data_IF_926571362169
#
_entry.id   IF_926571362169
#
_cell.length_a   1.000
_cell.length_b   1.000
_cell.length_c   1.000
_cell.angle_alpha   90.00
_cell.angle_beta   90.00
_cell.angle_gamma   90.00
#
_symmetry.space_group_name_H-M   'P 1'
#
loop_
_entity.id
_entity.type
_entity.pdbx_description
1 polymer ?
#
# COMPACT_ATOMS: atom_id res chain seq x y z
N UNK A 1 26.78 -62.94 -3.09
CA UNK A 1 25.95 -63.10 -4.45
C UNK A 1 24.59 -62.37 -3.91
N UNK A 2 24.45 -61.37 -4.64
CA UNK A 2 24.95 -60.74 -5.74
C UNK A 2 23.52 -60.16 -5.92
N UNK A 3 23.59 -58.96 -6.87
CA UNK A 3 22.49 -57.79 -7.05
C UNK A 3 20.88 -57.47 -6.67
N UNK A 4 20.68 -56.50 -6.14
CA UNK A 4 20.68 -54.99 -6.58
C UNK A 4 20.06 -54.83 -7.95
N UNK A 5 18.66 -54.42 -7.19
CA UNK A 5 17.38 -53.23 -7.45
C UNK A 5 16.94 -53.55 -8.85
N UNK A 6 16.02 -52.51 -9.27
CA UNK A 6 14.60 -51.93 -8.51
C UNK A 6 13.05 -51.84 -9.56
N UNK A 7 12.17 -51.47 -9.13
CA UNK A 7 11.16 -50.70 -9.34
C UNK A 7 10.31 -50.58 -10.77
N UNK A 8 9.06 -50.93 -10.73
CA UNK A 8 8.06 -50.35 -11.44
C UNK A 8 7.00 -49.38 -10.79
N UNK A 9 6.64 -48.38 -10.93
CA UNK A 9 5.88 -47.04 -10.27
C UNK A 9 4.40 -47.06 -11.80
N UNK A 10 3.50 -47.49 -11.41
CA UNK A 10 2.85 -46.94 -12.73
C UNK A 10 2.22 -45.64 -13.21
N UNK A 11 3.62 -44.92 -13.60
CA UNK A 11 3.71 -43.68 -14.63
C UNK A 11 2.71 -43.14 -15.21
N UNK A 12 1.87 -42.60 -14.69
CA UNK A 12 0.79 -41.76 -15.47
C UNK A 12 1.56 -40.90 -16.35
N UNK A 13 2.67 -41.48 -17.52
CA UNK A 13 2.48 -40.43 -18.52
C UNK A 13 2.55 -38.84 -18.79
N UNK A 14 3.80 -38.75 -18.63
CA UNK A 14 4.41 -37.42 -19.56
C UNK A 14 4.69 -37.36 -21.35
N UNK A 15 2.56 -36.60 -21.06
CA UNK A 15 2.93 -36.15 -22.47
C UNK A 15 2.07 -35.16 -22.26
N UNK A 16 2.77 -33.95 -22.27
CA UNK A 16 2.08 -32.73 -22.90
C UNK A 16 3.67 -31.29 -22.72
N UNK A 17 4.68 -31.81 -23.69
CA UNK A 17 5.21 -30.47 -24.17
C UNK A 17 3.89 -29.83 -25.35
N UNK A 18 3.09 -29.50 -24.86
CA UNK A 18 1.82 -28.71 -25.50
C UNK A 18 2.24 -27.27 -25.32
N UNK A 19 3.01 -26.89 -26.27
CA UNK A 19 3.11 -25.01 -26.49
C UNK A 19 2.51 -23.98 -25.85
N UNK A 20 2.85 -23.84 -24.69
CA UNK A 20 2.38 -22.89 -23.97
C UNK A 20 2.65 -21.46 -24.82
N UNK A 21 1.54 -20.73 -25.06
CA UNK A 21 0.94 -19.79 -25.89
C UNK A 21 1.84 -19.03 -25.40
N UNK A 22 2.94 -18.31 -26.18
CA UNK A 22 4.02 -17.71 -26.08
C UNK A 22 3.57 -16.20 -25.46
N UNK A 23 2.68 -15.89 -26.03
CA UNK A 23 2.13 -14.57 -25.94
C UNK A 23 1.18 -14.29 -24.19
N UNK A 24 1.12 -15.36 -23.55
CA UNK A 24 0.65 -15.29 -22.35
C UNK A 24 1.82 -15.05 -21.17
N UNK A 25 2.92 -14.87 -21.57
CA UNK A 25 4.02 -14.12 -21.40
C UNK A 25 3.95 -12.49 -20.96
N UNK A 26 3.10 -11.90 -22.16
CA UNK A 26 2.70 -10.79 -21.99
C UNK A 26 1.65 -10.18 -20.75
N UNK A 27 1.60 -9.43 -19.31
CA UNK A 27 1.07 -9.02 -18.33
C UNK A 27 -0.21 -8.25 -19.35
N UNK A 28 -0.30 -7.35 -20.03
CA UNK A 28 -1.12 -6.91 -20.67
C UNK A 28 -2.17 -8.09 -21.63
N UNK A 29 -1.61 -9.03 -22.14
CA UNK A 29 -2.56 -9.59 -23.19
C UNK A 29 -3.12 -11.09 -22.03
N UNK A 30 -2.30 -11.15 -20.30
CA UNK A 30 -3.44 -11.92 -19.62
C UNK A 30 -4.24 -11.11 -18.90
N UNK A 31 -4.24 -10.10 -18.40
CA UNK A 31 -5.23 -9.26 -17.81
C UNK A 31 -6.45 -9.15 -18.96
N UNK A 32 -6.35 -8.72 -20.41
CA UNK A 32 -7.21 -8.74 -21.02
C UNK A 32 -8.01 -10.09 -21.70
N UNK A 33 -7.75 -11.21 -20.97
CA UNK A 33 -8.66 -12.64 -20.70
C UNK A 33 -9.79 -12.46 -19.58
N UNK A 34 -9.55 -11.29 -18.80
CA UNK A 34 -10.46 -11.11 -17.43
C UNK A 34 -11.65 -10.03 -17.71
N UNK A 35 -11.81 -10.27 -18.99
CA UNK A 35 -12.86 -9.19 -19.74
C UNK A 35 -14.06 -10.12 -18.85
N UNK A 36 -14.31 -11.54 -19.12
CA UNK A 36 -15.39 -12.12 -18.80
C UNK A 36 -15.24 -12.98 -16.97
N UNK A 37 -14.37 -12.28 -16.29
CA UNK A 37 -14.26 -12.36 -14.88
C UNK A 37 -15.42 -12.24 -14.14
N UNK A 38 -16.09 -13.15 -13.06
CA UNK A 38 -17.38 -12.77 -11.96
C UNK A 38 -16.57 -11.86 -11.46
N UNK A 39 -17.67 -10.70 -11.34
CA UNK A 39 -17.75 -9.92 -10.50
C UNK A 39 -18.15 -9.85 -9.28
N UNK A 40 -18.31 -10.99 -9.08
CA UNK A 40 -18.54 -11.43 -7.67
C UNK A 40 -17.49 -12.43 -7.17
N UNK A 41 -16.30 -12.19 -7.89
CA UNK A 41 -15.26 -13.06 -7.48
C UNK A 41 -14.72 -12.44 -6.31
N UNK A 42 -14.10 -13.34 -5.11
CA UNK A 42 -13.33 -12.68 -4.12
C UNK A 42 -11.80 -12.22 -3.97
N UNK A 43 -11.33 -13.01 -5.47
CA UNK A 43 -9.90 -12.37 -6.01
C UNK A 43 -9.81 -11.24 -7.18
N UNK A 44 -9.25 -10.63 -7.13
CA UNK A 44 -9.22 -9.57 -8.62
C UNK A 44 -8.42 -10.07 -9.49
N UNK A 45 -8.75 -9.74 -10.69
CA UNK A 45 -7.65 -9.94 -11.83
C UNK A 45 -6.49 -9.74 -11.95
N UNK A 46 -6.31 -8.18 -11.20
CA UNK A 46 -5.02 -7.98 -10.87
C UNK A 46 -4.14 -8.90 -9.87
N UNK A 47 -4.29 -9.69 -8.93
CA UNK A 47 -3.54 -10.04 -8.05
C UNK A 47 -3.27 -11.44 -8.87
N UNK A 48 -4.47 -11.91 -10.02
CA UNK A 48 -4.55 -13.48 -10.22
C UNK A 48 -3.06 -13.50 -11.99
N UNK A 49 -3.07 -11.82 -12.55
CA UNK A 49 -2.01 -11.98 -13.27
C UNK A 49 -0.99 -11.26 -12.66
N UNK A 50 -0.59 -11.11 -11.54
CA UNK A 50 0.73 -10.88 -10.61
C UNK A 50 1.11 -12.17 -10.26
N UNK A 51 0.21 -13.55 -10.13
CA UNK A 51 0.29 -14.99 -9.41
C UNK A 51 0.91 -15.41 -10.81
N UNK A 52 0.63 -14.80 -12.18
CA UNK A 52 1.28 -15.67 -13.14
C UNK A 52 -0.01 -16.38 -14.20
N UNK A 53 -0.98 -15.70 -13.69
CA UNK A 53 -2.66 -16.40 -14.35
C UNK A 53 -3.11 -15.73 -15.45
N UNK A 54 -3.90 -16.35 -16.16
CA UNK A 54 -4.65 -15.65 -17.45
C UNK A 54 -6.31 -16.34 -17.13
N UNK A 55 -7.37 -15.68 -17.28
CA UNK A 55 -8.47 -16.55 -17.40
C UNK A 55 -8.99 -17.28 -18.22
N UNK A 56 -9.27 -18.75 -17.96
CA UNK A 56 -9.67 -19.76 -19.12
C UNK A 56 -11.24 -20.25 -18.62
N UNK A 57 -11.57 -19.64 -17.93
CA UNK A 57 -13.04 -19.80 -17.91
C UNK A 57 -13.66 -21.21 -17.83
N UNK A 58 -15.07 -22.00 -17.73
CA UNK A 58 -16.47 -21.01 -17.53
C UNK A 58 -16.17 -19.99 -16.36
N UNK A 59 -15.95 -20.41 -15.32
CA UNK A 59 -16.59 -19.83 -14.09
C UNK A 59 -15.18 -18.96 -13.65
N UNK A 60 -14.65 -19.24 -12.62
CA UNK A 60 -13.15 -18.83 -11.47
C UNK A 60 -12.24 -19.12 -12.35
N UNK A 61 -11.78 -20.43 -12.96
CA UNK A 61 -11.01 -21.32 -13.53
C UNK A 61 -9.69 -20.16 -14.26
N UNK A 62 -8.71 -19.78 -13.88
CA UNK A 62 -7.24 -19.74 -14.17
C UNK A 62 -6.46 -20.61 -14.62
N UNK A 63 -5.46 -19.95 -15.50
CA UNK A 63 -3.95 -20.79 -15.79
C UNK A 63 -2.89 -20.29 -15.56
N UNK A 64 -1.54 -20.68 -15.36
CA UNK A 64 -0.42 -20.75 -15.47
C UNK A 64 0.41 -20.35 -16.60
N UNK A 65 0.71 -19.06 -16.98
CA UNK A 65 1.46 -19.02 -18.17
C UNK A 65 3.07 -19.90 -18.16
N UNK A 66 3.39 -20.19 -17.54
CA UNK A 66 4.86 -20.67 -16.77
C UNK A 66 4.41 -22.30 -16.69
N UNK A 67 3.76 -22.57 -15.75
CA UNK A 67 3.94 -23.88 -15.29
C UNK A 67 2.57 -24.30 -15.90
N UNK A 68 1.82 -23.89 -16.40
CA UNK A 68 0.29 -24.19 -17.06
C UNK A 68 -1.16 -24.76 -15.91
N UNK A 69 -0.42 -24.45 -14.80
CA UNK A 69 -1.10 -25.16 -13.59
C UNK A 69 -2.44 -24.54 -13.66
N UNK A 70 -3.70 -25.16 -13.18
CA UNK A 70 -5.03 -24.17 -13.25
C UNK A 70 -5.71 -24.49 -12.03
N UNK A 71 -6.03 -23.02 -11.35
CA UNK A 71 -7.18 -23.38 -9.85
C UNK A 71 -8.40 -22.83 -10.10
N UNK A 72 -9.19 -23.08 -9.28
CA UNK A 72 -10.85 -22.23 -9.18
C UNK A 72 -10.91 -22.56 -7.63
N UNK A 73 -12.55 -22.15 -8.15
CA UNK A 73 -13.22 -22.27 -6.94
C UNK A 73 -12.83 -21.54 -5.59
N UNK A 74 -12.18 -20.01 -5.98
CA UNK A 74 -11.34 -19.18 -5.32
C UNK A 74 -12.35 -18.63 -3.85
N UNK A 75 -11.72 -18.26 -2.98
CA UNK A 75 -12.77 -18.13 -1.66
C UNK A 75 -12.22 -16.31 -1.35
N UNK A 76 -13.08 -16.20 0.01
CA UNK A 76 -12.77 -14.74 0.29
C UNK A 76 -11.80 -14.95 1.35
N UNK A 77 -10.27 -14.24 1.02
CA UNK A 77 -8.79 -14.24 1.70
C UNK A 77 -8.12 -14.77 1.07
N UNK A 78 -8.60 -15.73 -0.17
CA UNK A 78 -7.38 -16.41 -0.38
C UNK A 78 -6.35 -15.64 -1.23
N UNK A 79 -4.75 -15.88 -1.29
CA UNK A 79 -3.60 -15.10 -1.81
C UNK A 79 -3.76 -15.78 -3.55
N UNK A 80 -3.80 -15.71 -4.61
CA UNK A 80 -3.33 -15.71 -5.26
C UNK A 80 -1.70 -16.94 -5.55
N UNK A 81 -1.20 -15.89 -5.36
CA UNK A 81 0.47 -16.40 -5.46
C UNK A 81 0.56 -17.29 -3.96
N UNK A 82 -0.01 -17.08 -2.95
CA UNK A 82 -0.18 -18.18 -1.91
C UNK A 82 -0.65 -19.76 -2.94
N UNK A 83 -1.72 -19.70 -3.35
CA UNK A 83 -2.38 -20.73 -3.76
C UNK A 83 -1.71 -21.09 -4.32
N UNK A 84 -0.57 -20.09 -5.79
CA UNK A 84 0.12 -21.14 -6.67
C UNK A 84 1.14 -21.94 -6.12
N UNK A 85 1.62 -21.22 -5.13
CA UNK A 85 2.91 -21.70 -4.61
C UNK A 85 2.22 -23.45 -3.88
N UNK A 86 1.39 -23.22 -3.47
CA UNK A 86 0.58 -24.28 -2.70
C UNK A 86 0.84 -25.60 -3.52
N UNK A 87 -0.39 -25.31 -4.39
CA UNK A 87 -0.30 -26.21 -5.90
C UNK A 87 0.51 -26.98 -6.58
N UNK A 88 1.13 -25.50 -7.16
CA UNK A 88 2.44 -26.09 -8.01
C UNK A 88 3.59 -25.21 -7.47
N UNK A 89 4.19 -25.78 -6.47
CA UNK A 89 5.45 -25.57 -6.15
C UNK A 89 7.04 -25.65 -6.70
N UNK A 90 6.89 -26.04 -7.42
CA UNK A 90 7.37 -26.13 -9.16
C UNK A 90 7.73 -25.18 -10.00
N UNK A 91 6.52 -24.62 -9.87
CA UNK A 91 6.25 -23.78 -11.01
C UNK A 91 7.59 -22.57 -10.92
N UNK A 92 8.69 -22.35 -12.15
CA UNK A 92 9.58 -21.58 -12.47
C UNK A 92 9.21 -19.86 -11.82
N UNK A 93 7.74 -19.46 -12.69
CA UNK A 93 7.51 -18.37 -11.86
C UNK A 93 7.48 -17.88 -10.85
N UNK A 94 6.94 -18.87 -9.93
CA UNK A 94 6.11 -18.81 -8.36
C UNK A 94 7.84 -18.92 -7.95
N UNK A 95 8.74 -19.85 -7.92
CA UNK A 95 10.15 -19.87 -7.64
C UNK A 95 10.95 -18.73 -7.62
N UNK A 96 10.23 -17.59 -8.25
CA UNK A 96 11.34 -16.53 -9.03
C UNK A 96 12.18 -16.70 -10.01
N UNK A 97 12.34 -17.51 -10.61
CA UNK A 97 12.94 -17.34 -12.27
C UNK A 97 12.63 -16.43 -12.80
N UNK A 98 13.32 -16.15 -13.43
CA UNK A 98 13.17 -15.23 -15.15
C UNK A 98 13.01 -16.24 -16.07
N UNK A 99 11.42 -16.33 -16.22
CA UNK A 99 10.50 -16.98 -17.59
C UNK A 99 10.47 -16.36 -18.42
N UNK A 100 11.22 -14.84 -18.64
CA UNK A 100 10.73 -13.78 -19.60
C UNK A 100 9.14 -13.53 -19.32
N UNK A 101 8.51 -13.28 -17.84
CA UNK A 101 7.31 -12.30 -18.00
C UNK A 101 7.51 -10.60 -18.88
N UNK A 102 7.11 -10.45 -19.65
CA UNK A 102 6.41 -8.91 -20.04
C UNK A 102 5.97 -7.99 -19.50
N UNK A 103 6.55 -7.71 -18.66
CA UNK A 103 6.02 -6.30 -18.42
C UNK A 103 5.39 -5.45 -19.42
N UNK A 104 4.71 -4.29 -19.11
CA UNK A 104 4.70 -3.24 -20.10
C UNK A 104 5.68 -2.67 -19.73
N UNK A 105 6.06 -2.20 -20.76
CA UNK A 105 7.61 -1.69 -21.25
C UNK A 105 6.87 0.34 -20.88
N UNK A 106 7.60 0.91 -20.16
CA UNK A 106 7.08 2.28 -20.06
C UNK A 106 7.11 3.26 -21.54
N UNK A 107 6.69 4.29 -21.00
CA UNK A 107 5.89 4.91 -22.25
C UNK A 107 7.09 6.05 -22.94
N UNK A 108 8.30 5.79 -22.08
CA UNK A 108 9.40 6.30 -22.49
C UNK A 108 10.25 5.96 -23.76
N UNK A 109 9.92 4.56 -23.83
CA UNK A 109 10.21 4.10 -25.02
C UNK A 109 9.70 4.21 -26.63
N UNK A 110 8.50 4.40 -26.37
CA UNK A 110 7.38 4.62 -27.10
C UNK A 110 7.68 6.01 -27.83
N UNK A 111 8.23 7.22 -27.27
CA UNK A 111 8.49 8.59 -27.80
C UNK A 111 9.66 8.45 -28.68
N UNK A 112 10.76 8.12 -28.78
CA UNK A 112 11.72 8.11 -30.01
C UNK A 112 11.68 7.84 -31.19
N UNK A 113 10.17 7.86 -31.62
CA UNK A 113 10.30 6.99 -33.04
C UNK A 113 9.38 7.58 -34.27
N UNK A 114 8.41 8.38 -33.79
CA UNK A 114 7.50 8.61 -34.82
C UNK A 114 7.73 10.53 -34.53
N UNK A 115 7.21 10.77 -35.70
CA UNK A 115 7.28 11.97 -36.21
C UNK A 115 5.66 12.45 -36.31
N UNK A 116 5.23 13.20 -35.20
CA UNK A 116 4.61 14.48 -35.72
C UNK A 116 3.15 14.52 -35.99
N UNK A 117 2.33 13.27 -36.64
CA UNK A 117 1.65 13.28 -37.56
C UNK A 117 -0.08 12.53 -37.17
N UNK A 118 0.98 11.97 -35.58
CA UNK A 118 -0.60 11.15 -34.83
C UNK A 118 -1.22 12.02 -34.24
N UNK A 119 -1.34 13.39 -33.88
CA UNK A 119 -1.79 14.45 -33.10
C UNK A 119 -3.42 14.72 -33.33
N UNK A 120 -3.07 14.45 -34.72
CA UNK A 120 -4.91 14.86 -35.37
C UNK A 120 -6.36 14.05 -35.05
N UNK A 121 -5.57 12.62 -35.09
CA UNK A 121 -6.44 11.14 -34.59
C UNK A 121 -6.86 11.10 -33.13
N UNK A 122 -6.47 11.72 -32.23
CA UNK A 122 -6.64 11.28 -30.78
C UNK A 122 -7.81 12.29 -30.19
N UNK A 123 -8.08 12.83 -31.03
CA UNK A 123 -9.63 14.23 -30.78
C UNK A 123 -10.94 12.79 -30.63
N UNK A 124 -10.82 11.85 -30.93
CA UNK A 124 -12.02 11.11 -31.13
C UNK A 124 -11.92 10.07 -30.21
N UNK A 125 -11.60 9.32 -29.32
CA UNK A 125 -12.31 8.88 -28.28
C UNK A 125 -11.82 8.97 -26.99
N UNK A 126 -12.75 10.07 -26.30
CA UNK A 126 -12.92 10.05 -24.76
C UNK A 126 -14.04 8.96 -24.61
N UNK A 127 -13.88 8.16 -24.02
CA UNK A 127 -14.60 7.00 -23.20
C UNK A 127 -14.59 5.85 -22.39
N UNK A 128 -13.95 6.19 -21.54
CA UNK A 128 -13.45 5.62 -20.17
C UNK A 128 -12.54 4.86 -19.58
N UNK A 129 -12.67 5.49 -18.39
CA UNK A 129 -11.08 5.83 -17.47
C UNK A 129 -10.72 4.29 -16.96
N UNK A 130 -9.67 4.17 -17.55
CA UNK A 130 -7.97 3.71 -16.97
C UNK A 130 -7.57 4.83 -16.68
N UNK A 131 -7.26 4.27 -14.84
CA UNK A 131 -6.32 5.18 -13.97
C UNK A 131 -5.14 5.21 -14.76
N UNK A 132 -4.73 6.61 -15.06
CA UNK A 132 -3.08 6.76 -15.47
C UNK A 132 -2.40 5.79 -14.16
N UNK A 133 -0.74 6.14 -14.14
CA UNK A 133 -0.34 5.45 -13.49
C UNK A 133 0.09 7.03 -12.49
N UNK A 134 -0.04 6.61 -11.25
CA UNK A 134 -0.27 7.69 -9.76
C UNK A 134 1.03 8.75 -10.29
N UNK A 135 1.04 9.74 -10.73
CA UNK A 135 1.65 11.08 -11.20
C UNK A 135 2.29 11.64 -9.35
N UNK A 136 3.37 11.13 -9.47
CA UNK A 136 4.13 12.40 -8.29
C UNK A 136 2.92 13.53 -7.79
N UNK A 137 2.67 13.26 -6.60
CA UNK A 137 1.31 14.72 -6.07
C UNK A 137 2.46 15.87 -6.52
N UNK A 138 3.70 15.64 -6.30
CA UNK A 138 4.68 17.09 -6.56
C UNK A 138 5.88 16.73 -7.60
N UNK A 139 5.34 16.95 -8.80
CA UNK A 139 6.00 16.51 -9.67
C UNK A 139 7.43 17.59 -9.72
N UNK A 140 7.48 18.62 -9.35
CA UNK A 140 8.55 19.41 -9.25
C UNK A 140 9.83 18.95 -7.61
N UNK A 141 9.15 18.06 -7.18
CA UNK A 141 10.23 17.49 -5.65
C UNK A 141 10.33 16.36 -6.51
N UNK A 142 10.61 15.88 -7.52
CA UNK A 142 11.15 14.44 -7.79
C UNK A 142 12.40 14.49 -7.14
N UNK A 143 13.23 15.33 -7.49
CA UNK A 143 14.73 15.44 -7.01
C UNK A 143 14.60 14.92 -5.96
N UNK A 144 16.12 14.70 -5.19
CA UNK A 144 16.55 14.39 -3.99
C UNK A 144 17.08 16.33 -3.56
N UNK A 145 17.47 16.69 -4.79
CA UNK A 145 17.98 18.11 -4.41
C UNK A 145 17.61 18.70 -4.43
N UNK A 146 16.05 18.68 -5.23
CA UNK A 146 14.83 20.10 -4.84
C UNK A 146 14.15 19.88 -3.46
N UNK A 147 14.26 18.16 -3.08
CA UNK A 147 13.20 18.80 -1.53
C UNK A 147 14.45 19.33 -0.98
N UNK A 148 15.48 18.50 -0.95
CA UNK A 148 16.65 19.10 -0.17
C UNK A 148 17.08 20.53 0.10
N UNK A 149 16.60 21.32 -1.00
CA UNK A 149 16.53 22.99 -0.99
C UNK A 149 15.05 23.41 -0.18
N UNK A 150 14.06 22.63 0.32
CA UNK A 150 13.46 23.51 1.10
C UNK A 150 13.97 23.31 2.59
N UNK A 151 14.84 22.56 2.88
CA UNK A 151 14.77 22.86 4.51
C UNK A 151 16.13 23.62 4.95
N UNK A 152 16.09 24.96 4.21
CA UNK A 152 16.85 26.00 4.54
C UNK A 152 16.79 26.59 5.85
N UNK A 153 14.75 26.17 6.71
CA UNK A 153 14.67 26.98 7.95
C UNK A 153 14.14 25.66 8.63
N UNK A 154 14.91 24.34 8.39
CA UNK A 154 14.57 23.91 9.54
C UNK A 154 14.83 23.49 11.18
N UNK A 155 14.76 23.59 11.93
CA UNK A 155 14.56 23.56 13.30
C UNK A 155 16.00 23.50 13.61
N UNK A 156 16.66 23.96 13.87
CA UNK A 156 18.62 23.85 14.47
C UNK A 156 18.69 22.59 15.33
N UNK A 157 17.49 22.44 15.87
CA UNK A 157 17.44 21.46 17.54
C UNK A 157 16.69 19.95 16.93
N UNK A 158 16.89 19.96 15.61
CA UNK A 158 16.30 18.34 15.19
C UNK A 158 17.32 17.30 14.78
N UNK A 159 16.96 16.24 15.83
CA UNK A 159 17.81 15.19 15.66
C UNK A 159 17.85 14.62 14.51
N UNK A 160 17.01 14.61 13.24
CA UNK A 160 17.03 14.42 12.26
C UNK A 160 17.21 14.89 11.15
N UNK A 161 18.46 14.51 10.53
CA UNK A 161 19.14 15.03 9.36
C UNK A 161 18.52 15.39 7.93
N UNK A 162 18.20 16.65 7.76
CA UNK A 162 17.72 17.18 6.06
C UNK A 162 17.67 16.25 5.17
N UNK A 163 18.95 15.45 4.92
CA UNK A 163 19.39 14.69 3.73
C UNK A 163 18.92 13.50 3.89
N UNK A 164 18.64 12.96 4.91
CA UNK A 164 17.94 11.76 5.48
C UNK A 164 16.23 11.48 5.27
N UNK A 165 15.56 12.96 5.72
CA UNK A 165 14.33 13.31 4.93
C UNK A 165 13.88 13.39 3.47
N UNK A 166 15.01 14.34 2.77
CA UNK A 166 15.16 14.18 1.10
C UNK A 166 15.19 13.01 0.39
N UNK A 167 16.20 12.28 1.32
CA UNK A 167 16.15 10.93 0.59
C UNK A 167 15.37 9.81 0.66
N UNK A 168 14.37 9.85 2.01
CA UNK A 168 13.22 9.01 2.17
C UNK A 168 11.95 10.09 1.45
N UNK A 169 11.77 10.83 0.35
CA UNK A 169 11.06 11.46 -0.49
C UNK A 169 10.12 12.23 0.61
N UNK A 170 11.27 13.26 1.18
CA UNK A 170 10.14 14.49 1.96
C UNK A 170 10.93 15.26 1.67
N UNK A 171 10.17 16.49 1.49
CA UNK A 171 10.41 18.27 1.64
C UNK A 171 9.94 18.44 2.92
N UNK A 172 10.38 19.75 3.07
CA UNK A 172 9.53 20.44 4.35
C UNK A 172 8.86 21.58 3.81
N UNK A 173 7.77 21.31 4.73
CA UNK A 173 6.75 22.49 4.21
C UNK A 173 6.51 23.94 4.67
N UNK A 174 7.83 24.46 5.71
CA UNK A 174 8.36 25.33 6.27
C UNK A 174 7.27 25.51 7.59
N UNK A 175 6.55 24.82 8.09
CA UNK A 175 6.16 25.01 9.44
C UNK A 175 6.83 23.72 10.12
N UNK A 176 7.22 24.51 11.64
CA UNK A 176 7.80 23.09 12.48
C UNK A 176 9.05 22.36 12.56
N UNK A 177 8.21 20.75 12.36
CA UNK A 177 8.99 19.98 11.97
C UNK A 177 8.67 19.13 10.49
N UNK A 178 6.96 19.41 10.55
CA UNK A 178 6.56 19.22 9.28
C UNK A 178 7.45 18.99 8.05
N UNK A 179 6.87 17.85 7.46
CA UNK A 179 7.75 17.32 6.23
C UNK A 179 6.53 16.59 5.18
N UNK A 180 7.24 16.58 4.15
CA UNK A 180 5.42 15.74 3.56
C UNK A 180 6.36 14.53 1.94
N UNK A 181 5.57 13.60 2.05
CA UNK A 181 6.19 12.99 0.62
C UNK A 181 6.00 13.55 -0.75
N UNK A 182 6.98 13.87 -1.78
CA UNK A 182 6.98 14.14 -3.16
C UNK A 182 5.83 13.47 -4.00
N UNK A 183 5.52 12.22 -3.74
CA UNK A 183 4.77 10.86 -4.56
C UNK A 183 3.40 10.95 -3.35
N UNK A 184 3.32 10.99 -2.50
CA UNK A 184 1.72 10.07 -1.66
C UNK A 184 1.36 11.29 -1.12
N UNK A 185 1.75 12.70 -0.72
CA UNK A 185 1.60 13.76 -0.09
C UNK A 185 1.70 13.20 1.70
N UNK A 186 2.36 11.74 2.35
CA UNK A 186 2.20 11.83 3.44
C UNK A 186 3.03 12.61 4.34
N UNK A 187 2.28 13.14 5.26
CA UNK A 187 2.72 14.02 6.08
C UNK A 187 3.14 13.95 7.57
N UNK A 188 4.81 13.70 8.27
CA UNK A 188 4.99 13.24 9.00
C UNK A 188 6.05 14.37 10.15
N UNK A 189 5.74 14.16 11.45
CA UNK A 189 5.83 15.06 12.15
C UNK A 189 6.08 14.99 13.57
N UNK A 190 6.55 15.07 14.48
CA UNK A 190 7.22 14.70 15.70
C UNK A 190 8.67 14.42 16.03
N UNK A 191 9.38 14.54 14.88
CA UNK A 191 10.50 13.55 14.46
C UNK A 191 11.27 13.38 16.17
N UNK A 192 12.22 12.52 16.05
CA UNK A 192 13.02 12.37 17.58
C UNK A 192 14.43 11.75 17.19
N UNK A 193 15.32 11.88 18.05
CA UNK A 193 16.26 11.21 17.77
C UNK A 193 16.47 9.56 17.99
N UNK A 194 17.17 9.42 16.40
CA UNK A 194 16.81 8.10 15.97
C UNK A 194 15.87 7.18 15.02
N UNK A 195 15.26 7.92 14.50
CA UNK A 195 14.06 7.83 13.98
C UNK A 195 14.32 8.19 12.60
N UNK A 196 14.30 6.37 12.43
CA UNK A 196 14.35 6.44 10.68
C UNK A 196 13.28 7.30 9.75
N UNK A 197 14.10 8.00 8.83
CA UNK A 197 12.42 8.46 7.90
C UNK A 197 11.79 7.75 6.74
N UNK A 198 12.24 5.94 6.70
CA UNK A 198 12.00 5.51 5.97
C UNK A 198 11.08 4.17 6.25
N UNK A 199 11.04 4.48 7.63
CA UNK A 199 11.01 3.73 8.51
C UNK A 199 8.82 4.15 8.93
N UNK A 200 9.59 5.33 9.46
CA UNK A 200 8.18 6.45 9.70
C UNK A 200 7.43 6.42 8.15
N UNK A 201 8.17 6.43 7.44
CA UNK A 201 7.10 6.33 6.37
C UNK A 201 6.69 5.23 5.49
N UNK A 202 6.64 3.75 6.08
CA UNK A 202 6.55 2.94 5.72
C UNK A 202 5.19 2.51 6.82
N UNK A 203 5.59 2.95 8.36
CA UNK A 203 4.69 2.78 8.95
C UNK A 203 3.02 3.26 8.85
N UNK A 204 3.40 4.95 8.59
CA UNK A 204 2.32 5.78 8.01
C UNK A 204 1.76 5.68 6.56
N UNK A 205 2.51 5.14 5.86
CA UNK A 205 1.89 5.08 4.37
C UNK A 205 2.64 4.42 3.27
N UNK A 206 1.95 3.10 4.06
CA UNK A 206 2.76 1.61 3.37
C UNK A 206 2.23 1.57 2.05
N UNK A 207 1.20 2.18 1.23
CA UNK A 207 0.67 2.12 -0.22
C UNK A 207 1.33 3.18 -0.73
N UNK A 208 1.89 3.97 -0.52
CA UNK A 208 3.31 5.15 -0.97
C UNK A 208 3.83 4.28 -2.18
N UNK A 209 3.60 4.74 -3.54
CA UNK A 209 4.70 4.18 -4.65
C UNK A 209 5.79 4.44 -4.62
N UNK A 210 6.13 5.25 -4.16
CA UNK A 210 7.89 5.99 -4.38
C UNK A 210 8.65 4.79 -3.11
N UNK A 211 7.98 5.29 -2.34
CA UNK A 211 8.04 4.29 -1.20
C UNK A 211 8.90 2.50 -1.16
N UNK A 212 7.08 1.83 -2.06
CA UNK A 212 7.69 0.64 -2.38
C UNK A 212 8.52 0.43 -3.48
N UNK A 213 8.57 1.25 -4.14
CA UNK A 213 9.64 1.08 -5.51
C UNK A 213 10.74 1.32 -5.01
N UNK A 214 11.00 2.08 -3.71
CA UNK A 214 12.33 2.35 -3.24
C UNK A 214 13.14 1.84 -1.99
N UNK A 215 12.41 0.58 -1.55
CA UNK A 215 12.44 -0.06 -0.08
C UNK A 215 12.06 -1.36 -0.56
N UNK A 216 10.96 -1.46 -1.39
CA UNK A 216 10.59 -2.92 -1.43
C UNK A 216 9.61 -3.36 -0.65
N UNK A 217 8.39 -3.94 -1.17
CA UNK A 217 7.31 -4.70 -0.31
C UNK A 217 8.13 -5.49 1.25
N UNK A 218 8.84 -6.11 1.14
CA UNK A 218 9.09 -7.06 2.39
C UNK A 218 9.55 -5.92 3.07
N UNK A 219 10.52 -4.77 2.88
CA UNK A 219 10.90 -3.64 4.15
C UNK A 219 9.12 -3.06 4.53
N UNK A 220 8.40 -2.62 3.78
CA UNK A 220 7.07 -1.84 4.53
C UNK A 220 6.74 -3.08 5.30
N UNK A 221 6.16 -4.41 4.79
CA UNK A 221 5.95 -5.18 5.20
C UNK A 221 6.70 -5.73 6.56
N UNK A 222 7.27 -5.74 6.38
CA UNK A 222 8.55 -6.17 8.41
C UNK A 222 8.04 -4.58 9.22
N UNK A 223 8.28 -3.81 8.00
CA UNK A 223 8.01 -2.20 9.39
C UNK A 223 6.72 -2.33 9.92
N UNK A 224 5.41 -2.99 9.05
CA UNK A 224 3.62 -3.14 9.72
C UNK A 224 3.73 -4.22 10.50
N UNK A 225 4.48 -5.22 10.22
CA UNK A 225 4.67 -6.47 10.88
C UNK A 225 5.31 -6.11 12.79
N UNK A 226 6.17 -5.40 12.46
CA UNK A 226 7.02 -5.08 13.93
C UNK A 226 5.80 -3.85 14.55
N UNK A 227 4.99 -2.75 14.12
CA UNK A 227 4.33 -2.13 14.34
C UNK A 227 3.26 -2.91 14.92
N UNK A 228 2.61 -3.86 14.26
CA UNK A 228 1.60 -4.75 14.49
C UNK A 228 1.92 -5.46 15.58
N UNK A 229 2.99 -6.44 15.74
CA UNK A 229 3.39 -7.42 16.37
C UNK A 229 3.87 -6.13 17.61
N UNK A 230 4.14 -5.79 17.96
CA UNK A 230 4.39 -4.75 19.12
C UNK A 230 2.71 -4.32 19.78
N UNK A 231 2.10 -4.68 19.25
CA UNK A 231 0.32 -4.65 19.72
C UNK A 231 -0.17 -5.36 20.12
N UNK A 232 0.15 -6.08 21.00
CA UNK A 232 -0.59 -6.71 22.25
C UNK A 232 -1.06 -5.91 23.70
N UNK A 233 -1.20 -4.51 23.10
CA UNK A 233 -1.98 -4.53 24.72
C UNK A 233 -2.88 -3.17 24.05
N UNK A 234 -4.14 -3.34 24.13
CA UNK A 234 -5.03 -2.60 23.79
C UNK A 234 -5.00 -1.13 24.14
N UNK A 235 -4.68 -0.56 25.00
CA UNK A 235 -4.19 0.48 25.66
C UNK A 235 -3.03 1.84 25.87
N UNK A 236 -1.80 0.99 24.80
CA UNK A 236 -0.86 1.67 24.74
C UNK A 236 -1.01 2.78 23.31
N UNK A 237 -1.65 2.11 22.29
CA UNK A 237 -2.14 3.16 21.03
C UNK A 237 -2.57 4.29 21.19
N UNK A 238 -3.55 4.64 22.23
CA UNK A 238 -4.21 5.34 23.10
C UNK A 238 -3.31 6.33 23.54
N UNK A 239 -2.83 6.08 24.22
CA UNK A 239 -1.51 6.62 25.41
C UNK A 239 -0.41 7.75 24.79
N UNK A 240 -0.43 6.94 23.39
CA UNK A 240 1.19 7.31 22.84
C UNK A 240 0.87 8.21 21.70
N UNK A 241 -0.93 8.80 21.62
CA UNK A 241 -1.65 9.80 21.07
C UNK A 241 -1.96 10.71 21.47
N UNK A 242 -1.44 10.93 23.03
CA UNK A 242 -2.39 12.21 23.74
C UNK A 242 -1.28 11.87 25.33
N UNK A 243 -0.35 11.51 25.81
CA UNK A 243 0.53 11.98 27.23
C UNK A 243 2.08 10.96 27.21
N UNK A 244 2.94 11.64 27.00
CA UNK A 244 4.33 11.79 27.32
C UNK A 244 5.52 10.79 26.73
N UNK A 245 6.37 11.37 26.06
CA UNK A 245 7.54 12.34 26.73
C UNK A 245 8.36 12.76 25.83
N UNK A 246 8.00 14.42 25.77
CA UNK A 246 9.27 15.59 25.86
C UNK A 246 9.08 15.67 27.14
N UNK A 247 10.41 16.11 28.11
CA UNK A 247 10.29 16.43 29.09
C UNK A 247 9.74 17.86 29.36
N UNK A 248 9.11 17.63 30.49
CA UNK A 248 7.74 18.91 30.65
C UNK A 248 8.15 20.42 31.29
N UNK A 249 9.71 20.06 31.36
CA UNK A 249 10.21 21.34 31.95
C UNK A 249 10.64 22.90 30.95
N UNK A 250 9.65 22.30 29.92
CA UNK A 250 9.85 23.68 28.98
C UNK A 250 8.95 24.44 28.26
N UNK A 251 8.10 23.78 28.56
CA UNK A 251 6.68 24.42 27.52
C UNK A 251 5.98 25.58 28.49
N UNK A 252 5.56 26.57 27.90
CA UNK A 252 4.60 27.36 28.49
C UNK A 252 3.05 26.71 29.34
N UNK A 253 2.97 27.23 30.35
CA UNK A 253 1.31 26.75 31.23
C UNK A 253 0.18 27.33 29.62
N UNK A 254 0.56 27.85 29.13
CA UNK A 254 -0.55 28.72 28.16
C UNK A 254 -0.93 27.12 27.39
N UNK A 255 0.63 26.62 26.62
CA UNK A 255 0.48 26.20 25.54
C UNK A 255 0.30 24.96 25.85
N UNK A 256 0.65 24.60 27.21
CA UNK A 256 -0.22 23.04 27.52
C UNK A 256 -1.70 23.09 27.42
N UNK A 257 -2.13 23.94 28.07
CA UNK A 257 -3.67 24.45 28.77
C UNK A 257 -4.21 23.89 26.72
N UNK A 258 -3.82 25.33 26.09
CA UNK A 258 -4.51 24.79 24.53
C UNK A 258 -4.09 23.69 24.19
N UNK A 259 -3.44 22.93 24.29
CA UNK A 259 -3.12 21.43 23.33
C UNK A 259 -3.99 20.33 24.43
N UNK A 260 -4.07 20.57 25.79
CA UNK A 260 -5.34 19.80 26.72
C UNK A 260 -6.44 20.02 25.79
N UNK A 261 -6.89 21.33 26.04
CA UNK A 261 -8.24 21.92 25.42
C UNK A 261 -8.31 21.72 24.06
N UNK A 262 -7.53 21.48 22.33
CA UNK A 262 -7.36 21.07 21.56
C UNK A 262 -7.70 19.45 21.60
N UNK A 263 -6.97 18.56 22.47
CA UNK A 263 -7.15 17.08 22.70
C UNK A 263 -8.80 16.53 22.57
N UNK A 264 -9.55 17.71 23.52
CA UNK A 264 -10.92 17.32 24.07
C UNK A 264 -12.10 17.95 23.06
N UNK A 265 -11.09 18.53 22.09
CA UNK A 265 -12.27 19.29 21.09
C UNK A 265 -12.83 17.94 19.89
N UNK A 266 -13.98 17.91 19.82
CA UNK A 266 -14.54 16.97 18.19
C UNK A 266 -13.54 17.90 16.85
N UNK A 267 -13.00 16.33 16.48
CA UNK A 267 -12.71 16.92 15.67
C UNK A 267 -13.27 16.95 14.15
N UNK A 268 -14.70 17.05 14.18
CA UNK A 268 -15.51 17.23 13.18
C UNK A 268 -16.19 18.55 12.71
N UNK A 269 -16.18 19.02 14.10
CA UNK A 269 -16.66 20.61 14.07
C UNK A 269 -15.61 21.59 15.19
N UNK A 270 -15.10 21.03 16.01
CA UNK A 270 -13.77 21.95 16.18
C UNK A 270 -14.45 22.97 17.44
N UNK A 271 -15.94 22.97 17.99
CA UNK A 271 -16.92 23.61 18.55
C UNK A 271 -16.77 22.82 20.00
N UNK A 272 -16.96 21.87 19.61
CA UNK A 272 -17.98 21.02 21.21
C UNK A 272 -17.08 19.91 21.79
N UNK A 273 -16.57 19.56 22.56
CA UNK A 273 -16.08 18.37 23.40
C UNK A 273 -16.48 16.82 22.76
N UNK A 274 -15.32 16.11 22.51
CA UNK A 274 -15.59 14.79 21.86
C UNK A 274 -16.38 14.25 22.93
N UNK A 275 -17.49 13.26 22.63
CA UNK A 275 -18.28 12.52 23.97
C UNK A 275 -18.78 10.82 23.12
N UNK A 276 -18.53 10.75 22.02
CA UNK A 276 -19.16 9.60 21.00
C UNK A 276 -17.74 8.55 20.46
N UNK A 277 -17.63 7.41 21.23
CA UNK A 277 -16.86 6.26 20.85
C UNK A 277 -17.69 5.63 19.61
N UNK A 278 -17.31 4.82 18.67
CA UNK A 278 -17.65 4.62 17.81
C UNK A 278 -17.09 3.06 17.62
N UNK A 279 -18.01 2.44 17.19
CA UNK A 279 -18.32 0.46 17.16
C UNK A 279 -17.79 0.61 16.09
N UNK A 280 -17.11 -0.83 15.60
CA UNK A 280 -16.16 -1.75 16.47
C UNK A 280 -14.68 -0.84 16.90
N UNK A 281 -14.10 0.22 16.07
CA UNK A 281 -13.38 0.99 16.30
C UNK A 281 -12.48 1.41 17.62
N UNK A 282 -13.26 1.75 18.67
CA UNK A 282 -13.03 2.13 19.80
C UNK A 282 -12.84 4.30 19.61
N UNK A 283 -12.88 4.53 18.44
CA UNK A 283 -12.27 5.86 18.07
C UNK A 283 -12.94 6.77 18.98
N UNK A 284 -12.58 7.83 20.00
CA UNK A 284 -13.14 9.27 20.65
C UNK A 284 -13.12 10.35 19.68
N UNK A 285 -14.03 10.92 18.78
CA UNK A 285 -13.69 11.76 17.76
C UNK A 285 -14.38 12.62 17.38
N UNK A 286 -15.38 12.33 17.68
CA UNK A 286 -16.73 13.09 17.63
C UNK A 286 -17.77 13.76 19.12
N UNK A 287 -18.26 14.29 18.42
CA UNK A 287 -19.26 15.18 19.87
C UNK A 287 -20.68 14.44 19.25
N UNK A 288 -21.64 14.67 20.47
CA UNK A 288 -22.56 13.79 20.10
C UNK A 288 -23.67 14.12 18.89
N UNK A 289 -23.40 15.69 18.78
CA UNK A 289 -23.92 15.79 16.98
C UNK A 289 -23.57 15.37 15.84
N UNK A 290 -22.09 15.21 15.94
CA UNK A 290 -21.46 14.94 14.55
C UNK A 290 -21.60 13.84 14.59
N UNK A 291 -21.74 12.62 15.53
CA UNK A 291 -21.80 11.62 15.36
C UNK A 291 -22.87 11.35 14.70
N UNK A 292 -23.55 11.62 14.48
CA UNK A 292 -25.39 11.43 14.07
C UNK A 292 -25.16 11.51 12.76
N UNK A 293 -24.16 11.86 12.08
CA UNK A 293 -24.21 12.28 10.76
C UNK A 293 -22.67 11.46 10.18
N UNK A 294 -22.57 10.68 10.62
CA UNK A 294 -21.13 9.51 10.26
C UNK A 294 -21.37 8.01 10.17
N UNK A 295 -21.30 7.90 8.99
CA UNK A 295 -20.90 5.94 8.49
C UNK A 295 -19.50 5.85 8.61
N UNK A 296 -18.93 6.39 8.56
CA UNK A 296 -16.80 6.15 8.58
C UNK A 296 -16.59 6.98 9.75
N UNK A 297 -15.90 5.97 10.77
CA UNK A 297 -14.51 6.95 11.60
C UNK A 297 -13.94 7.88 10.90
N UNK A 298 -13.66 8.95 11.50
CA UNK A 298 -12.73 10.47 10.84
C UNK A 298 -11.36 9.45 10.84
N UNK A 299 -11.14 9.28 12.01
CA UNK A 299 -9.80 8.58 12.14
C UNK A 299 -9.10 7.33 11.25
N UNK A 300 -10.19 6.14 11.12
CA UNK A 300 -9.23 4.64 10.52
C UNK A 300 -10.11 4.38 9.46
N UNK A 301 -10.87 5.25 9.46
CA UNK A 301 -11.96 4.87 8.05
C UNK A 301 -12.68 3.63 8.06
N UNK A 302 -13.16 2.92 9.19
CA UNK A 302 -13.73 2.01 10.02
C UNK A 302 -15.34 2.15 9.86
N UNK A 303 -16.26 1.12 9.32
CA UNK A 303 -17.35 1.20 8.87
C UNK A 303 -18.18 1.22 10.76
N UNK A 304 -18.94 2.51 10.52
CA UNK A 304 -19.93 2.79 12.22
C UNK A 304 -20.62 1.50 12.23
N UNK A 305 -20.58 0.74 12.78
CA UNK A 305 -21.38 -0.36 13.66
C UNK A 305 -22.77 0.62 14.15
N UNK A 306 -22.10 1.07 15.28
CA UNK A 306 -22.88 1.66 16.86
C UNK A 306 -22.17 2.75 17.23
N UNK A 307 -22.46 3.51 18.18
CA UNK A 307 -22.01 4.68 18.71
C UNK A 307 -22.59 4.70 20.27
N UNK A 308 -21.67 4.74 21.08
CA UNK A 308 -21.54 4.86 22.49
C UNK A 308 -20.79 5.98 22.97
N UNK A 309 -21.80 6.78 23.60
CA UNK A 309 -21.76 8.22 24.22
C UNK A 309 -21.23 7.83 25.96
N UNK A 310 -19.83 8.78 25.89
CA UNK A 310 -19.15 9.18 27.10
C UNK A 310 -19.48 10.42 27.97
N UNK A 311 -19.22 10.04 29.37
CA UNK A 311 -19.14 11.26 29.57
C UNK A 311 -17.65 11.66 30.59
N UNK A 312 -16.51 12.73 30.17
CA UNK A 312 -15.41 12.88 30.91
C UNK A 312 -15.55 13.76 32.23
N UNK A 313 -15.25 12.90 33.23
CA UNK A 313 -15.05 13.53 34.03
C UNK A 313 -13.62 14.22 34.52
#
# INVERSE_FOLDING_TARGET
MGDAAPAEGTEHGATSSQLFDSSMRSVARRLRTFQRWPRTSPVSPRDLVEAGFFYVGPRDEVQCFCCGGVLKDWRPGDCPIIEHLNFFPSCKYICGEDVGNQEMLSLQEIFDTVDGQFLSLLQGIVSEETALPNEPEYPEMVTEEMRLSTFQNWPQNSDVHPEQLARAGFFYTGRGDVVRCFYCDGGVRSWSFGDDPWREHAKWYPECEFLLHSKGREFVSSVQATFSTTLLAPVIWAFFFFFSGKDESQLSTEEQLRRLQEERMCKVCLDRDVSVVFVPCGHLVACGECALNLRLCPICRAVIQGSVRTFMS
#
